data_IF_556810470318
#
_entry.id   IF_556810470318
#
_cell.length_a   1.000
_cell.length_b   1.000
_cell.length_c   1.000
_cell.angle_alpha   90.00
_cell.angle_beta   90.00
_cell.angle_gamma   90.00
#
_symmetry.space_group_name_H-M   'P 1'
#
loop_
_entity.id
_entity.type
_entity.pdbx_description
1 polymer ?
#
# COMPACT_ATOMS: atom_id res chain seq x y z
N UNK A 1 27.09 -2.74 -11.48
CA UNK A 1 26.48 -0.99 -11.49
C UNK A 1 27.26 -0.62 -9.79
N UNK A 2 27.90 0.59 -10.01
CA UNK A 2 27.95 1.31 -8.81
C UNK A 2 26.90 2.26 -8.57
N UNK A 3 26.38 2.23 -7.19
CA UNK A 3 25.30 3.32 -7.28
C UNK A 3 25.55 4.59 -7.39
N UNK A 4 26.40 5.18 -8.35
CA UNK A 4 27.12 6.43 -9.06
C UNK A 4 26.86 6.52 -10.54
N UNK A 5 26.53 5.25 -10.88
CA UNK A 5 26.41 4.91 -12.29
C UNK A 5 25.09 5.61 -12.54
N UNK A 6 25.21 6.30 -13.79
CA UNK A 6 23.85 7.27 -14.32
C UNK A 6 22.11 5.68 -14.31
N UNK A 7 21.59 6.24 -14.50
CA UNK A 7 20.36 5.29 -14.37
C UNK A 7 20.30 4.56 -16.00
N UNK A 8 20.02 3.96 -16.58
CA UNK A 8 19.86 3.09 -18.00
C UNK A 8 18.55 2.84 -18.06
N UNK A 9 18.28 3.59 -19.48
CA UNK A 9 16.83 3.32 -19.86
C UNK A 9 16.02 1.61 -19.44
N UNK A 10 16.87 0.96 -19.57
CA UNK A 10 16.60 -0.77 -18.97
C UNK A 10 15.70 -0.79 -17.75
N UNK A 11 16.95 0.28 -16.26
CA UNK A 11 16.39 -0.30 -15.28
C UNK A 11 15.05 0.87 -15.07
N UNK A 12 15.32 1.95 -15.65
CA UNK A 12 14.08 3.16 -15.56
C UNK A 12 12.24 2.37 -16.00
N UNK A 13 12.63 1.23 -16.92
CA UNK A 13 11.51 0.24 -17.46
C UNK A 13 11.81 -0.53 -16.34
N UNK A 14 12.05 -0.71 -15.62
CA UNK A 14 12.01 -1.74 -14.58
C UNK A 14 11.04 -1.16 -13.46
N UNK A 15 11.76 0.11 -13.24
CA UNK A 15 11.05 0.70 -11.86
C UNK A 15 9.88 1.08 -12.69
N UNK A 16 9.79 1.68 -13.82
CA UNK A 16 7.85 2.00 -14.06
C UNK A 16 6.93 0.75 -14.13
N UNK A 17 7.60 -0.14 -14.56
CA UNK A 17 6.72 -1.48 -14.27
C UNK A 17 6.28 -2.39 -13.52
N UNK A 18 7.32 -1.55 -12.22
CA UNK A 18 6.58 -1.93 -10.86
C UNK A 18 5.95 -0.58 -10.00
N UNK A 19 6.01 0.49 -10.57
CA UNK A 19 5.37 2.10 -9.99
C UNK A 19 4.09 1.88 -10.70
N UNK A 20 4.04 2.04 -11.92
CA UNK A 20 2.68 2.42 -12.93
C UNK A 20 1.50 1.34 -12.38
N UNK A 21 1.34 0.25 -12.31
CA UNK A 21 0.47 -0.59 -12.32
C UNK A 21 -0.12 -0.03 -10.50
N UNK A 22 0.58 -0.04 -9.42
CA UNK A 22 0.65 0.26 -8.12
C UNK A 22 -0.29 2.18 -8.30
N UNK A 23 0.15 3.22 -8.93
CA UNK A 23 -0.01 4.59 -9.29
C UNK A 23 -1.60 3.97 -10.01
N UNK A 24 -1.86 3.44 -10.98
CA UNK A 24 -3.17 3.04 -11.78
C UNK A 24 -4.55 2.12 -10.75
N UNK A 25 -3.94 1.81 -9.67
CA UNK A 25 -4.93 1.62 -8.73
C UNK A 25 -5.34 2.83 -7.61
N UNK A 26 -4.74 3.74 -7.28
CA UNK A 26 -5.20 4.70 -6.92
C UNK A 26 -5.62 5.96 -7.65
N UNK A 27 -5.06 6.12 -9.40
CA UNK A 27 -5.31 6.98 -10.11
C UNK A 27 -6.76 6.64 -10.46
N UNK A 28 -7.76 5.62 -10.89
CA UNK A 28 -8.90 4.90 -11.07
C UNK A 28 -9.81 5.29 -9.74
N UNK A 29 -9.31 5.66 -8.93
CA UNK A 29 -10.35 6.19 -7.69
C UNK A 29 -10.10 7.61 -6.94
N UNK A 30 -9.53 8.18 -7.97
CA UNK A 30 -9.40 9.70 -8.56
C UNK A 30 -10.54 10.49 -8.91
N UNK A 31 -10.66 11.56 -8.08
CA UNK A 31 -11.52 12.15 -8.84
C UNK A 31 -11.05 13.16 -10.74
N UNK A 32 -12.11 13.64 -11.32
CA UNK A 32 -11.77 13.60 -12.49
C UNK A 32 -11.13 15.31 -11.79
N UNK A 33 -10.19 15.38 -13.13
CA UNK A 33 -9.18 16.40 -12.68
C UNK A 33 -8.20 16.87 -11.97
N UNK A 34 -7.73 15.24 -11.24
CA UNK A 34 -7.07 15.48 -9.89
C UNK A 34 -5.68 15.46 -10.64
N UNK A 35 -4.72 15.99 -9.54
CA UNK A 35 -2.77 15.82 -10.73
C UNK A 35 -2.51 14.61 -10.73
N UNK A 36 -1.56 14.78 -10.96
CA UNK A 36 -0.48 13.59 -10.61
C UNK A 36 0.54 13.48 -9.35
N UNK A 37 0.54 14.84 -8.51
CA UNK A 37 0.82 15.12 -7.21
C UNK A 37 -0.41 14.81 -6.45
N UNK A 38 -1.36 14.79 -6.67
CA UNK A 38 -2.80 14.83 -5.41
C UNK A 38 -2.60 13.39 -5.35
N UNK A 39 -2.40 12.45 -6.92
CA UNK A 39 -2.62 11.27 -7.10
C UNK A 39 -1.68 10.60 -6.05
N UNK A 40 -0.06 11.12 -6.31
CA UNK A 40 0.78 10.61 -5.71
C UNK A 40 0.94 11.05 -3.76
N UNK A 41 0.22 11.99 -3.81
CA UNK A 41 0.33 11.85 -2.27
C UNK A 41 -0.93 10.80 -1.55
N UNK A 42 -2.20 10.80 -2.17
CA UNK A 42 -3.00 9.77 -1.79
C UNK A 42 -2.70 8.54 -1.80
N UNK A 43 -1.59 7.73 -2.82
CA UNK A 43 -1.33 7.21 -3.15
C UNK A 43 0.07 6.47 -1.53
N UNK A 44 0.51 7.76 -1.12
CA UNK A 44 1.52 7.40 0.37
C UNK A 44 0.65 6.78 1.33
N UNK A 45 -0.83 7.89 1.72
CA UNK A 45 -1.65 6.75 2.86
C UNK A 45 -2.51 5.70 2.47
N UNK A 46 -2.51 5.62 1.51
CA UNK A 46 -3.06 4.45 1.00
C UNK A 46 -1.66 2.90 1.03
N UNK A 47 -0.87 3.76 0.51
CA UNK A 47 0.54 2.43 0.70
C UNK A 47 1.00 2.44 2.63
N UNK A 48 0.59 3.35 3.56
CA UNK A 48 0.86 3.65 4.65
C UNK A 48 -0.55 2.67 5.23
N UNK A 49 -1.35 2.42 5.12
CA UNK A 49 -2.84 1.97 5.13
C UNK A 49 -2.46 0.38 4.86
N UNK A 50 -2.28 0.51 3.89
CA UNK A 50 -1.64 -1.01 3.36
C UNK A 50 -0.63 -1.85 4.27
N UNK A 51 0.41 -1.26 4.64
CA UNK A 51 1.21 -1.91 5.73
C UNK A 51 0.67 -1.78 6.71
N UNK A 52 -0.15 -0.99 7.68
CA UNK A 52 -0.72 -1.50 8.74
C UNK A 52 -1.74 -2.93 9.09
N UNK A 53 -2.54 -2.55 7.49
CA UNK A 53 -3.51 -3.77 7.55
C UNK A 53 -2.60 -5.16 7.31
N UNK A 54 -1.65 -5.17 6.47
CA UNK A 54 -0.38 -6.22 6.60
C UNK A 54 0.16 -6.56 8.17
N UNK A 55 0.42 -5.86 9.23
CA UNK A 55 0.63 -5.81 10.19
C UNK A 55 -0.81 -6.47 11.30
N UNK A 56 -1.93 -5.70 10.92
CA UNK A 56 -2.58 -6.66 11.63
C UNK A 56 -3.33 -8.05 11.18
N UNK A 57 -3.09 -8.59 9.90
CA UNK A 57 -3.63 -9.72 9.94
C UNK A 57 -2.57 -10.86 9.59
N UNK A 58 -1.16 -10.34 10.14
CA UNK A 58 -0.04 -11.02 10.51
C UNK A 58 -0.04 -11.78 12.58
N UNK A 59 -0.77 -10.43 13.11
CA UNK A 59 -1.45 -10.39 14.15
C UNK A 59 -2.43 -11.20 14.50
N UNK A 60 -2.90 -11.21 13.75
CA UNK A 60 -4.52 -12.08 13.38
C UNK A 60 -3.87 -13.38 13.26
N UNK A 61 -3.24 -13.96 12.55
CA UNK A 61 -2.97 -15.11 12.30
C UNK A 61 -1.57 -15.71 13.68
N UNK A 62 -0.98 -14.75 13.59
CA UNK A 62 -0.13 -15.01 15.29
C UNK A 62 -1.31 -15.71 16.40
N UNK A 63 -1.81 -14.98 16.66
CA UNK A 63 -3.33 -14.84 17.42
C UNK A 63 -4.06 -16.39 17.66
N UNK A 64 -4.71 -16.32 16.41
CA UNK A 64 -5.30 -17.62 16.11
C UNK A 64 -4.36 -19.14 16.20
N UNK A 65 -3.37 -18.90 15.40
CA UNK A 65 -1.97 -19.85 16.07
C UNK A 65 -1.65 -20.05 17.62
N UNK A 66 -1.76 -19.11 18.12
CA UNK A 66 -1.53 -19.50 19.67
C UNK A 66 -2.99 -19.81 20.75
N UNK A 67 -3.93 -19.56 20.26
CA UNK A 67 -5.31 -19.65 20.81
C UNK A 67 -5.98 -18.84 21.00
N UNK A 68 -4.98 -17.44 21.13
CA UNK A 68 -5.27 -16.30 22.05
C UNK A 68 -6.47 -15.67 21.22
N UNK A 69 -8.10 -15.85 20.92
CA UNK A 69 -9.08 -14.87 20.91
C UNK A 69 -8.93 -13.81 21.37
N UNK A 70 -9.24 -12.43 20.26
CA UNK A 70 -9.65 -11.35 21.75
C UNK A 70 -11.22 -11.44 21.48
N UNK A 71 -11.62 -11.04 22.72
CA UNK A 71 -12.87 -10.67 23.13
C UNK A 71 -13.35 -9.41 22.48
N UNK A 72 -14.24 -9.89 21.29
CA UNK A 72 -15.04 -9.12 20.53
C UNK A 72 -15.96 -8.43 21.54
N UNK A 73 -15.94 -7.02 22.43
CA UNK A 73 -16.19 -6.68 23.42
C UNK A 73 -16.91 -5.19 22.56
N UNK A 74 -17.70 -4.94 21.67
CA UNK A 74 -18.30 -4.20 20.31
C UNK A 74 -19.35 -4.76 20.20
N UNK A 75 -20.72 -4.47 21.10
CA UNK A 75 -22.05 -4.49 20.91
C UNK A 75 -22.26 -2.89 20.85
N UNK A 76 -22.52 -2.74 19.28
CA UNK A 76 -23.37 -1.78 19.06
C UNK A 76 -24.60 -2.25 19.03
N UNK A 77 -25.45 -1.69 19.81
CA UNK A 77 -27.21 -1.74 19.63
C UNK A 77 -27.52 -1.00 18.96
N UNK A 78 -28.65 -0.80 17.89
CA UNK A 78 -28.88 0.25 17.39
C UNK A 78 -29.51 1.13 18.10
#
# INVERSE_FOLDING_TARGET
MKDTDPITQEEMQEASDLFFPLLRVVQKEMPEGASTEDTLKVMEHVTSLAQRLRKEKRKEKAQERFGLVPNFKGSYEP
#
